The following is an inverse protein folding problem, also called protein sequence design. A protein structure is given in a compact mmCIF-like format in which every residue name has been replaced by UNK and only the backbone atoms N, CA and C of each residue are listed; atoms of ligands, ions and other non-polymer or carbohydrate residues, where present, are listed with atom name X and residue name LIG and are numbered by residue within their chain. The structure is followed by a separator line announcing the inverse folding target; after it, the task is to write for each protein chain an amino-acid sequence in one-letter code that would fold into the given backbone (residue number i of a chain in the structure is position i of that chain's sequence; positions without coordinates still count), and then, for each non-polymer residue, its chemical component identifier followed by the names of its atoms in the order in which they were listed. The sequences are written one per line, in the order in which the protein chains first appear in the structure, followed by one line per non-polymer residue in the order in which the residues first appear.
data_IF_482456487720
#
_entry.id   IF_482456487720
#
_cell.length_a   1.000
_cell.length_b   1.000
_cell.length_c   1.000
_cell.angle_alpha   90.00
_cell.angle_beta   90.00
_cell.angle_gamma   90.00
#
_symmetry.space_group_name_H-M   'P 1'
#
loop_
_entity.id
_entity.type
_entity.pdbx_description
1 polymer ?
#
# COMPACT_ATOMS: atom_id res chain seq x y z
N UNK A 1 -8.88 -10.52 -6.47
CA UNK A 1 -9.11 -11.63 -7.01
C UNK A 1 -8.52 -12.72 -6.73
N UNK A 2 -8.91 -14.12 -6.65
CA UNK A 2 -7.90 -15.02 -6.25
C UNK A 2 -7.31 -15.75 -7.57
N UNK A 3 -6.25 -15.66 -7.76
CA UNK A 3 -5.47 -16.37 -8.50
C UNK A 3 -5.45 -18.07 -8.32
N UNK A 4 -6.04 -19.34 -8.84
CA UNK A 4 -5.23 -20.46 -8.23
C UNK A 4 -3.90 -20.45 -8.61
N UNK A 5 -3.08 -20.97 -8.16
CA UNK A 5 -1.79 -21.22 -7.90
C UNK A 5 -1.82 -23.19 -8.79
N UNK A 6 -1.43 -23.39 -10.08
CA UNK A 6 -1.22 -23.80 -10.67
C UNK A 6 -0.13 -24.94 -10.36
N UNK A 7 0.43 -25.51 -9.77
CA UNK A 7 1.38 -26.69 -9.36
C UNK A 7 1.31 -27.50 -10.17
N UNK A 8 2.20 -27.85 -11.64
CA UNK A 8 2.74 -28.57 -12.47
C UNK A 8 1.13 -29.13 -13.23
N UNK A 9 0.85 -28.28 -13.12
CA UNK A 9 -0.41 -28.36 -14.40
C UNK A 9 -1.72 -29.74 -13.54
N UNK A 10 -1.45 -29.96 -12.57
CA UNK A 10 -2.38 -30.70 -11.73
C UNK A 10 -3.35 -29.77 -10.86
N UNK A 11 -4.66 -29.43 -10.93
CA UNK A 11 -5.21 -29.06 -10.19
C UNK A 11 -6.07 -29.91 -8.98
N UNK A 12 -5.57 -30.13 -8.27
CA UNK A 12 -6.04 -30.44 -6.94
C UNK A 12 -7.66 -30.59 -6.93
N UNK A 13 -8.63 -30.63 -6.55
CA UNK A 13 -10.01 -30.37 -6.75
C UNK A 13 -10.31 -30.81 -4.44
N UNK A 14 -9.43 -29.98 -4.03
CA UNK A 14 -9.88 -29.61 -3.05
C UNK A 14 -11.06 -28.92 -2.64
N UNK A 15 -12.04 -29.49 -1.99
CA UNK A 15 -13.00 -29.30 -0.95
C UNK A 15 -13.04 -28.57 -0.11
N UNK A 16 -13.91 -27.13 0.02
CA UNK A 16 -13.56 -26.49 1.42
C UNK A 16 -14.58 -26.45 2.08
N UNK A 17 -14.44 -26.68 3.48
CA UNK A 17 -15.20 -27.07 4.18
C UNK A 17 -15.71 -25.86 5.44
N UNK A 18 -16.28 -25.37 5.37
CA UNK A 18 -16.71 -23.77 6.10
C UNK A 18 -18.01 -24.07 7.60
N UNK A 19 -17.22 -23.59 8.47
CA UNK A 19 -17.98 -23.58 9.12
C UNK A 19 -18.26 -22.32 9.38
N UNK A 20 -19.82 -21.90 9.75
CA UNK A 20 -19.75 -20.39 9.74
C UNK A 20 -21.32 -20.00 10.63
N UNK A 21 -21.90 -19.17 10.90
CA UNK A 21 -22.58 -18.48 11.57
C UNK A 21 -23.54 -17.94 10.75
N UNK A 22 -23.45 -17.78 9.34
CA UNK A 22 -23.96 -17.35 8.05
C UNK A 22 -24.69 -18.23 7.35
N UNK A 23 -26.33 -17.94 6.97
CA UNK A 23 -27.20 -18.34 6.72
C UNK A 23 -27.08 -18.27 4.64
N UNK A 24 -26.09 -17.05 4.08
CA UNK A 24 -25.92 -17.74 2.94
C UNK A 24 -25.04 -17.67 1.96
N UNK A 25 -25.05 -19.07 1.20
CA UNK A 25 -23.57 -20.12 0.98
C UNK A 25 -22.84 -18.55 0.17
N UNK A 26 -23.84 -17.99 -1.04
CA UNK A 26 -23.69 -16.32 -1.56
C UNK A 26 -22.29 -15.81 -1.08
N UNK A 27 -23.25 -15.20 0.19
CA UNK A 27 -22.25 -14.66 1.37
C UNK A 27 -20.87 -15.04 1.93
N UNK A 28 -21.24 -16.34 2.29
CA UNK A 28 -19.89 -17.08 2.40
C UNK A 28 -19.01 -16.99 1.46
N UNK A 29 -18.98 -17.02 0.52
CA UNK A 29 -18.11 -17.41 -0.48
C UNK A 29 -17.94 -15.76 -0.58
N UNK A 30 -18.29 -14.91 -0.86
CA UNK A 30 -17.95 -13.80 -1.30
C UNK A 30 -16.49 -13.70 -0.29
N UNK A 31 -17.08 -13.15 1.08
CA UNK A 31 -16.43 -13.20 2.54
C UNK A 31 -15.18 -13.85 2.67
N UNK A 32 -15.16 -15.17 2.68
CA UNK A 32 -13.99 -16.22 2.40
C UNK A 32 -13.17 -16.08 1.40
N UNK A 33 -13.82 -15.64 0.20
CA UNK A 33 -12.52 -15.46 -0.65
C UNK A 33 -11.87 -13.81 -0.87
N UNK A 34 -12.12 -13.26 0.41
CA UNK A 34 -11.43 -11.93 0.83
C UNK A 34 -10.46 -12.50 2.03
N UNK A 35 -10.24 -13.77 2.21
CA UNK A 35 -9.29 -13.97 3.54
C UNK A 35 -7.55 -13.77 3.04
N UNK A 36 -7.49 -13.56 1.92
CA UNK A 36 -6.20 -13.53 1.10
C UNK A 36 -5.74 -12.51 1.59
N UNK A 37 -6.15 -11.07 1.95
CA UNK A 37 -6.66 -9.95 1.91
C UNK A 37 -5.42 -9.83 2.96
N UNK A 38 -5.09 -10.45 4.24
CA UNK A 38 -4.43 -10.25 4.87
C UNK A 38 -3.23 -10.71 5.16
N UNK A 39 -2.61 -11.39 3.37
CA UNK A 39 -1.35 -11.91 2.79
C UNK A 39 -0.55 -10.48 3.03
N UNK A 40 -1.17 -9.63 2.34
CA UNK A 40 -0.48 -8.26 1.95
C UNK A 40 -0.25 -7.48 2.76
N UNK A 41 -0.52 -7.28 3.88
CA UNK A 41 -0.22 -7.02 5.58
C UNK A 41 0.82 -7.65 5.86
N UNK A 42 0.74 -9.27 6.04
CA UNK A 42 1.83 -9.98 6.37
C UNK A 42 3.19 -9.76 5.92
N UNK A 43 2.91 -9.71 4.52
CA UNK A 43 4.00 -9.27 3.41
C UNK A 43 4.92 -7.77 4.32
N UNK A 44 4.11 -7.49 4.02
CA UNK A 44 5.08 -5.89 4.10
C UNK A 44 5.19 -5.58 5.71
N UNK A 45 5.06 -6.68 6.63
CA UNK A 45 5.59 -6.57 8.21
C UNK A 45 6.86 -7.63 7.72
N UNK A 46 6.80 -8.38 7.13
CA UNK A 46 8.32 -9.40 6.91
C UNK A 46 9.45 -8.94 6.05
N UNK A 47 9.01 -9.46 4.75
CA UNK A 47 10.75 -9.02 3.96
C UNK A 47 10.06 -7.77 3.26
N UNK A 48 9.14 -7.12 2.77
CA UNK A 48 8.37 -6.24 1.88
C UNK A 48 8.84 -4.64 2.02
N UNK A 49 8.49 -4.83 3.77
CA UNK A 49 8.49 -3.04 3.69
C UNK A 49 8.92 -2.60 5.14
N UNK A 50 8.70 -3.40 6.30
CA UNK A 50 9.55 -2.93 7.66
C UNK A 50 10.68 -4.23 8.03
N UNK A 51 11.01 -5.08 6.93
CA UNK A 51 11.95 -6.40 7.11
C UNK A 51 12.28 -6.78 8.28
N UNK A 52 11.12 -6.99 9.40
CA UNK A 52 11.19 -7.58 10.49
C UNK A 52 11.83 -9.04 10.52
N UNK A 53 12.03 -9.80 9.53
CA UNK A 53 12.96 -10.81 9.31
C UNK A 53 14.18 -10.69 9.57
N UNK A 54 14.38 -9.66 8.92
CA UNK A 54 15.95 -9.47 9.28
C UNK A 54 16.59 -8.39 10.61
N UNK A 55 15.56 -7.88 11.70
CA UNK A 55 15.85 -7.62 12.34
C UNK A 55 16.63 -8.03 13.78
N UNK A 56 16.35 -9.57 13.45
CA UNK A 56 17.14 -10.76 14.52
C UNK A 56 16.73 -10.28 16.24
N UNK A 57 15.66 -9.57 16.31
CA UNK A 57 14.91 -9.51 17.42
C UNK A 57 14.91 -10.57 18.30
N UNK A 58 15.13 -10.66 19.87
CA UNK A 58 14.48 -11.08 20.83
C UNK A 58 13.20 -10.81 21.44
N UNK A 59 12.68 -11.74 21.98
CA UNK A 59 11.20 -12.04 22.29
C UNK A 59 10.12 -10.93 22.46
N UNK A 60 10.60 -10.04 23.71
CA UNK A 60 9.88 -8.76 24.13
C UNK A 60 10.49 -7.35 23.05
N UNK A 61 11.50 -7.96 22.30
CA UNK A 61 12.00 -6.29 21.04
C UNK A 61 10.90 -6.67 19.88
N UNK A 62 10.89 -8.23 19.77
CA UNK A 62 9.86 -9.00 18.68
C UNK A 62 8.38 -8.14 18.92
N UNK A 63 7.87 -8.37 20.31
CA UNK A 63 6.43 -7.99 20.33
C UNK A 63 6.37 -6.43 20.24
N UNK A 64 7.32 -5.73 21.31
CA UNK A 64 7.41 -4.12 20.89
C UNK A 64 7.16 -3.60 18.74
N UNK A 65 7.98 -4.05 18.57
CA UNK A 65 8.34 -3.95 17.38
C UNK A 65 7.09 -4.31 15.97
N UNK A 66 6.49 -5.81 16.23
CA UNK A 66 4.83 -5.95 15.74
C UNK A 66 3.80 -4.75 16.10
N UNK A 67 3.62 -4.25 17.63
CA UNK A 67 2.94 -3.44 17.60
C UNK A 67 3.69 -1.94 16.77
N UNK A 68 4.28 -1.49 17.41
CA UNK A 68 4.85 -0.47 16.40
C UNK A 68 4.34 -0.30 15.02
N UNK A 69 4.94 -1.26 13.84
CA UNK A 69 4.80 -1.59 13.03
C UNK A 69 3.18 -1.42 12.84
N UNK A 70 1.88 -2.58 14.18
CA UNK A 70 0.90 -2.17 13.47
C UNK A 70 0.24 -0.77 14.03
N UNK A 71 0.76 -0.23 14.66
CA UNK A 71 0.63 1.34 14.83
C UNK A 71 0.78 2.07 13.39
N UNK A 72 2.36 1.80 13.28
CA UNK A 72 2.66 2.88 11.82
C UNK A 72 1.99 2.29 10.60
N UNK A 73 1.73 1.00 10.29
CA UNK A 73 0.64 0.83 9.17
C UNK A 73 -0.07 1.48 9.21
N UNK A 74 -1.30 0.70 10.07
CA UNK A 74 -2.74 1.76 10.17
C UNK A 74 -2.59 2.87 10.21
N UNK A 75 -1.93 4.11 10.86
CA UNK A 75 -1.49 5.56 10.22
C UNK A 75 -1.24 5.57 9.09
N UNK A 76 -0.21 4.86 8.00
CA UNK A 76 0.20 5.22 7.00
C UNK A 76 -0.79 4.50 6.17
N UNK A 77 -1.80 3.22 6.39
CA UNK A 77 -3.28 3.30 5.18
C UNK A 77 -4.42 4.23 6.00
N UNK A 78 -4.56 4.88 6.82
CA UNK A 78 -5.32 6.29 6.86
C UNK A 78 -5.11 6.90 6.54
N UNK A 79 -3.85 7.17 5.89
CA UNK A 79 -3.08 8.29 4.95
C UNK A 79 -3.29 8.24 3.58
N UNK A 80 -3.18 7.38 3.11
CA UNK A 80 -3.50 6.50 1.80
C UNK A 80 -4.82 6.93 1.49
N UNK A 81 -5.43 6.09 2.40
CA UNK A 81 -7.17 6.36 1.89
C UNK A 81 -7.75 7.75 1.75
N UNK A 82 -7.21 8.49 2.57
CA UNK A 82 -7.34 10.25 2.82
C UNK A 82 -7.10 10.72 1.41
N UNK A 83 -5.46 10.17 0.95
CA UNK A 83 -4.86 10.87 -0.47
C UNK A 83 -6.26 10.25 -1.97
N UNK A 84 -6.49 8.97 -1.52
CA UNK A 84 -7.08 8.18 -2.77
C UNK A 84 -8.38 9.03 -2.34
N UNK A 85 -8.99 9.43 -1.49
CA UNK A 85 -10.37 10.04 -1.73
C UNK A 85 -10.36 11.14 -2.24
N UNK A 86 -9.25 11.96 -1.66
CA UNK A 86 -8.76 13.63 -2.36
C UNK A 86 -8.62 13.57 -4.36
N UNK A 87 -8.57 12.09 -4.65
CA UNK A 87 -7.86 11.90 -5.85
C UNK A 87 -6.59 12.14 -6.27
N UNK A 88 -5.42 12.68 -5.23
CA UNK A 88 -4.57 13.34 -5.53
C UNK A 88 -3.24 11.91 -5.69
N UNK A 89 -3.30 10.38 -5.70
CA UNK A 89 -2.57 9.47 -5.88
C UNK A 89 -1.71 9.79 -6.93
N UNK A 90 -2.69 10.33 -8.03
CA UNK A 90 -1.19 9.89 -9.05
C UNK A 90 0.15 11.06 -8.78
N UNK A 91 -0.04 12.24 -8.24
CA UNK A 91 1.24 13.08 -7.75
C UNK A 91 2.07 12.00 -6.72
N UNK A 92 2.13 11.10 -6.17
CA UNK A 92 2.51 10.24 -5.35
C UNK A 92 2.94 9.42 -5.75
N UNK A 93 2.00 8.38 -6.24
CA UNK A 93 2.51 6.95 -6.96
C UNK A 93 1.88 6.84 -8.32
N UNK A 94 2.26 5.76 -8.84
CA UNK A 94 1.43 5.11 -10.07
C UNK A 94 0.29 4.53 -10.00
N UNK A 95 -1.01 5.37 -10.15
CA UNK A 95 -2.31 4.36 -10.04
C UNK A 95 -2.67 3.35 -10.57
N UNK A 96 -2.39 2.87 -12.25
CA UNK A 96 -2.41 1.40 -12.45
C UNK A 96 -1.11 1.58 -13.71
N UNK A 97 -1.63 0.61 -14.36
CA UNK A 97 -0.85 -0.19 -15.34
C UNK A 97 -1.45 -0.51 -16.57
N UNK A 98 -1.54 0.05 -17.96
CA UNK A 98 -2.23 -0.90 -18.83
C UNK A 98 -3.00 -2.15 -19.01
N UNK A 99 -1.62 -2.95 -18.40
CA UNK A 99 -2.21 -4.60 -18.21
C UNK A 99 -2.67 -4.56 -17.08
N UNK A 100 -3.06 -4.10 -16.14
CA UNK A 100 -3.20 -4.38 -14.96
C UNK A 100 -4.79 -4.31 -14.59
N UNK A 101 -5.96 -5.21 -14.15
CA UNK A 101 -7.46 -5.27 -13.77
C UNK A 101 -7.12 -4.34 -12.29
N UNK A 102 -6.31 -4.99 -11.42
CA UNK A 102 -6.58 -4.63 -10.12
C UNK A 102 -5.41 -3.50 -9.50
N UNK A 103 -6.02 -2.79 -8.79
CA UNK A 103 -5.16 -1.52 -8.10
C UNK A 103 -3.48 -2.00 -8.04
N UNK A 104 -2.80 -1.34 -8.16
CA UNK A 104 -1.05 -1.58 -8.58
C UNK A 104 -1.03 -1.60 -6.69
N UNK A 105 -1.29 -0.29 -5.58
CA UNK A 105 -0.86 0.39 -4.61
C UNK A 105 -1.91 -0.02 -3.74
N UNK A 106 -1.98 -0.58 -2.57
CA UNK A 106 -2.70 -0.68 -1.18
C UNK A 106 -2.37 0.74 -0.72
N UNK A 107 -3.77 1.35 -0.10
CA UNK A 107 -3.67 2.33 0.81
C UNK A 107 -2.46 2.44 1.73
N UNK A 108 -1.95 1.45 2.36
CA UNK A 108 -0.40 1.41 3.10
C UNK A 108 0.62 2.15 2.21
N UNK A 109 0.89 1.24 1.04
CA UNK A 109 1.86 1.99 -0.22
C UNK A 109 1.92 3.29 -0.25
N UNK A 110 0.43 4.05 -0.57
CA UNK A 110 0.68 5.20 -0.88
C UNK A 110 0.61 6.44 0.38
N UNK A 111 0.25 6.04 1.30
CA UNK A 111 0.55 6.61 2.72
C UNK A 111 1.83 6.61 2.93
N UNK A 112 2.43 5.34 2.96
CA UNK A 112 3.48 5.25 3.61
C UNK A 112 4.72 6.17 2.18
N UNK A 113 4.26 6.37 0.80
CA UNK A 113 4.98 6.88 -0.07
C UNK A 113 5.00 8.30 0.53
N UNK A 114 4.03 8.84 1.40
CA UNK A 114 3.65 10.21 0.90
C UNK A 114 4.28 10.65 2.43
N UNK A 115 4.22 9.45 3.48
CA UNK A 115 5.19 9.89 4.64
C UNK A 115 7.02 10.01 4.35
N UNK A 116 7.09 8.81 3.90
CA UNK A 116 8.82 9.49 2.94
C UNK A 116 9.15 10.72 2.24
N UNK A 117 8.41 10.88 1.24
CA UNK A 117 8.22 12.20 0.75
C UNK A 117 8.40 13.22 1.43
N UNK A 118 7.42 13.11 2.46
CA UNK A 118 7.65 14.54 3.32
C UNK A 118 8.55 14.41 4.25
N UNK A 119 9.26 13.44 4.63
CA UNK A 119 10.44 13.45 5.65
C UNK A 119 11.70 13.94 4.76
N UNK A 120 11.50 14.02 3.37
CA UNK A 120 12.66 14.11 2.80
C UNK A 120 12.70 15.60 1.82
N UNK A 121 11.53 16.31 2.50
CA UNK A 121 11.07 17.53 1.27
C UNK A 121 12.45 18.38 1.45
N UNK A 122 12.80 18.81 2.23
CA UNK A 122 13.69 19.97 2.20
C UNK A 122 14.90 19.56 1.49
N UNK A 123 15.19 18.37 1.49
CA UNK A 123 16.60 17.42 0.30
C UNK A 123 16.01 17.70 -0.78
N UNK A 124 14.88 17.28 -1.34
CA UNK A 124 14.23 16.89 -2.43
C UNK A 124 13.95 18.53 -3.22
N UNK A 125 13.31 19.30 -2.04
CA UNK A 125 12.93 20.94 -2.57
C UNK A 125 14.10 21.67 -3.75
N UNK A 126 15.36 21.40 -3.09
CA UNK A 126 16.58 22.30 -3.65
C UNK A 126 16.60 21.20 -5.23
N UNK A 127 16.67 20.56 -5.41
CA UNK A 127 16.52 19.56 -6.59
C UNK A 127 15.30 20.01 -7.29
N UNK A 128 14.00 20.03 -6.55
CA UNK A 128 12.82 20.55 -7.75
C UNK A 128 12.86 21.56 -8.14
N UNK A 129 13.31 22.86 -7.40
CA UNK A 129 13.71 24.08 -7.64
C UNK A 129 14.44 24.28 -8.65
N UNK A 130 15.79 23.90 -8.79
CA UNK A 130 16.69 23.58 -10.20
C UNK A 130 16.11 23.35 -11.24
N UNK A 131 15.30 22.13 -11.28
CA UNK A 131 14.50 21.53 -12.19
C UNK A 131 13.85 22.32 -12.70
N UNK A 132 12.85 23.17 -11.60
CA UNK A 132 12.21 23.91 -12.15
C UNK A 132 12.53 24.91 -13.04
N UNK A 133 13.46 25.85 -12.63
CA UNK A 133 14.68 26.84 -12.99
C UNK A 133 15.02 26.38 -14.52
N UNK A 134 14.99 25.38 -14.92
CA UNK A 134 15.94 24.34 -16.38
C UNK A 134 14.36 24.23 -16.85
N UNK A 135 13.77 23.85 -16.73
CA UNK A 135 12.61 23.30 -17.30
C UNK A 135 11.16 24.58 -17.54
N UNK A 136 11.40 26.33 -17.49
CA UNK A 136 10.42 26.71 -17.27
C UNK A 136 8.91 26.59 -17.93
N UNK A 137 8.77 26.50 -19.05
CA UNK A 137 7.62 25.73 -19.82
C UNK A 137 6.99 24.77 -19.23
N UNK A 138 7.57 23.83 -18.05
CA UNK A 138 7.08 22.89 -17.09
C UNK A 138 6.24 23.52 -16.06
N UNK A 139 6.75 24.61 -15.70
CA UNK A 139 6.54 24.99 -14.50
C UNK A 139 4.61 24.69 -14.03
N UNK A 140 3.56 25.40 -14.64
CA UNK A 140 2.58 25.02 -14.43
C UNK A 140 2.05 23.48 -14.18
N UNK A 141 3.15 22.37 -14.80
CA UNK A 141 3.09 20.84 -14.43
C UNK A 141 3.77 20.58 -12.68
N UNK A 142 4.25 21.56 -12.44
CA UNK A 142 5.36 21.79 -11.29
C UNK A 142 4.02 22.07 -9.89
N UNK A 143 3.75 23.49 -10.43
CA UNK A 143 2.42 24.35 -9.35
C UNK A 143 1.72 23.21 -8.65
N UNK A 144 0.70 22.53 -10.02
CA UNK A 144 -0.55 21.16 -9.91
C UNK A 144 0.22 20.37 -8.87
N UNK A 145 1.62 20.16 -9.13
CA UNK A 145 1.93 18.95 -7.84
C UNK A 145 2.29 19.79 -6.60
N UNK A 146 2.75 20.95 -6.67
CA UNK A 146 2.78 21.57 -5.38
C UNK A 146 1.28 21.94 -4.43
N UNK A 147 0.04 21.96 -5.57
CA UNK A 147 -1.07 22.35 -5.13
C UNK A 147 -1.87 21.42 -4.42
N UNK A 148 -1.47 20.09 -5.31
CA UNK A 148 -1.64 18.82 -4.56
C UNK A 148 -1.01 18.34 -3.15
N UNK A 149 -0.22 18.76 -2.57
CA UNK A 149 0.80 18.55 -1.48
C UNK A 149 0.04 19.81 -0.57
N UNK A 150 0.15 20.83 -0.67
CA UNK A 150 -0.43 21.96 -0.07
C UNK A 150 -2.16 21.38 0.79
N UNK A 151 -2.36 20.88 -0.31
CA UNK A 151 -4.50 20.69 0.24
C UNK A 151 -4.36 19.49 1.17
N UNK A 152 -3.02 18.92 1.54
CA UNK A 152 -2.62 18.01 2.84
C UNK A 152 -2.57 18.80 4.23
N UNK A 153 -2.92 20.29 4.52
CA UNK A 153 -3.10 20.98 5.74
C UNK A 153 -4.47 21.02 6.39
#
# INVERSE_FOLDING_TARGET
MYKKQKYRQKSVVEKWYLITNLSSAGKIKKIYSQRMGIEAMFKDYKTGTYNLESAKANETRLNNLILLIGISYTLSSFQGQKIKNKGVQKYISRTNEKSRKERRHSSFFVGLSMIYWAINDDLIWELVENLMSLNPHKLLYYRRGLKAMNTGG
#
